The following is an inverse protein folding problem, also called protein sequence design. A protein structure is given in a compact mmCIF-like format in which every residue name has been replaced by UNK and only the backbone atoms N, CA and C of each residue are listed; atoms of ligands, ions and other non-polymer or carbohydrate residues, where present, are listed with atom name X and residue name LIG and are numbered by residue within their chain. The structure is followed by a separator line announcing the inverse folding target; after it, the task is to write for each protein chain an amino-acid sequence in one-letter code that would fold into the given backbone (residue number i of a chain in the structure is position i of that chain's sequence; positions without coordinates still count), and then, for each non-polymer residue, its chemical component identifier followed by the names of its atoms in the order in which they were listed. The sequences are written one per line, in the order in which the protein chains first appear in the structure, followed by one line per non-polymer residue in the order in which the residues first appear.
data_IF_294459174490
#
_entry.id   IF_294459174490
#
_cell.length_a   1.000
_cell.length_b   1.000
_cell.length_c   1.000
_cell.angle_alpha   90.00
_cell.angle_beta   90.00
_cell.angle_gamma   90.00
#
_symmetry.space_group_name_H-M   'P 1'
#
loop_
_entity.id
_entity.type
_entity.pdbx_description
1 polymer ?
#
# COMPACT_ATOMS: atom_id res chain seq x y z
N UNK A 1 -5.93 -23.55 26.14
CA UNK A 1 -5.30 -23.93 24.81
C UNK A 1 -5.79 -22.62 23.37
N UNK A 2 -6.98 -22.85 24.15
CA UNK A 2 -7.27 -21.78 22.76
C UNK A 2 -7.24 -20.41 22.82
N UNK A 3 -6.68 -19.76 24.09
CA UNK A 3 -5.90 -18.29 24.22
C UNK A 3 -4.99 -18.10 23.45
N UNK A 4 -3.94 -19.12 23.11
CA UNK A 4 -2.52 -19.11 22.43
C UNK A 4 -3.26 -18.84 21.03
N UNK A 5 -4.28 -19.69 20.40
CA UNK A 5 -4.94 -19.37 19.00
C UNK A 5 -5.28 -18.14 18.68
N UNK A 6 -5.95 -17.63 19.74
CA UNK A 6 -6.55 -16.30 19.48
C UNK A 6 -5.48 -15.04 19.18
N UNK A 7 -4.28 -15.31 20.21
CA UNK A 7 -3.05 -14.48 20.52
C UNK A 7 -2.40 -14.45 18.68
N UNK A 8 -2.01 -15.63 18.16
CA UNK A 8 -1.29 -15.88 17.41
C UNK A 8 -2.00 -15.07 15.69
N UNK A 9 -3.45 -15.30 16.07
CA UNK A 9 -4.81 -14.62 15.20
C UNK A 9 -4.21 -13.33 15.09
N UNK A 10 -4.22 -12.23 16.46
CA UNK A 10 -4.04 -11.18 16.49
C UNK A 10 -3.03 -10.76 16.45
N UNK A 11 -1.58 -11.07 16.39
CA UNK A 11 -0.37 -10.93 15.49
C UNK A 11 -0.81 -10.81 14.41
N UNK A 12 -1.00 -11.82 13.58
CA UNK A 12 -1.13 -11.67 12.36
C UNK A 12 -2.07 -10.28 11.46
N UNK A 13 -3.05 -10.38 11.89
CA UNK A 13 -4.24 -9.55 11.53
C UNK A 13 -3.46 -7.53 11.78
N UNK A 14 -2.94 -7.52 12.80
CA UNK A 14 -1.77 -6.56 12.99
C UNK A 14 -0.62 -6.30 12.25
N UNK A 15 -0.10 -7.84 11.83
CA UNK A 15 1.11 -7.31 10.84
C UNK A 15 0.69 -7.50 9.18
N UNK A 16 -0.54 -8.11 9.39
CA UNK A 16 -1.29 -7.63 8.04
C UNK A 16 -1.74 -6.04 7.57
N UNK A 17 -2.13 -5.85 8.46
CA UNK A 17 -2.67 -4.56 8.50
C UNK A 17 -1.20 -3.52 8.57
N UNK A 18 -0.26 -3.81 9.15
CA UNK A 18 1.48 -3.09 9.12
C UNK A 18 1.57 -2.91 8.06
N UNK A 19 1.83 -3.97 7.03
CA UNK A 19 2.51 -3.97 6.06
C UNK A 19 1.49 -3.75 5.05
N UNK A 20 0.44 -3.83 5.14
CA UNK A 20 -0.55 -3.39 3.88
C UNK A 20 -0.49 -1.73 4.37
N UNK A 21 -0.30 -1.16 4.77
CA UNK A 21 -0.53 0.40 4.75
C UNK A 21 0.74 0.80 4.48
N UNK A 22 1.88 -0.10 4.48
CA UNK A 22 3.59 0.36 3.92
C UNK A 22 3.58 0.70 2.45
N UNK A 23 2.64 -0.34 1.72
CA UNK A 23 2.10 -0.06 0.07
C UNK A 23 1.90 1.41 -0.39
N UNK A 24 2.61 2.04 -1.59
CA UNK A 24 1.92 3.28 -1.88
C UNK A 24 1.61 2.71 -3.55
N UNK A 25 0.76 3.49 -4.13
CA UNK A 25 0.51 3.71 -5.66
C UNK A 25 1.00 4.92 -6.07
N UNK A 26 1.30 4.89 -6.83
CA UNK A 26 1.63 5.76 -7.83
C UNK A 26 1.09 5.71 -9.29
N UNK A 27 0.78 7.37 -9.81
CA UNK A 27 0.48 7.36 -11.31
C UNK A 27 1.88 7.43 -12.04
N UNK A 28 1.56 6.90 -13.07
CA UNK A 28 3.40 6.85 -14.02
C UNK A 28 3.24 7.95 -14.75
N UNK A 29 2.02 8.71 -14.96
CA UNK A 29 1.75 10.08 -15.95
C UNK A 29 2.29 11.18 -14.97
N UNK A 30 1.31 11.56 -14.10
CA UNK A 30 1.85 12.77 -13.31
C UNK A 30 2.66 12.43 -12.39
N UNK A 31 3.03 11.15 -11.64
CA UNK A 31 3.78 10.88 -10.28
C UNK A 31 2.96 11.39 -9.06
N UNK A 32 1.62 11.25 -9.08
CA UNK A 32 1.20 11.47 -7.80
C UNK A 32 0.89 10.31 -7.14
N UNK A 33 1.18 10.18 -5.73
CA UNK A 33 1.44 9.02 -4.47
C UNK A 33 -0.04 8.95 -3.91
N UNK A 34 -0.21 7.69 -3.61
CA UNK A 34 -1.01 7.62 -2.38
C UNK A 34 -1.01 6.09 -1.97
N UNK A 35 -1.50 6.57 -0.66
CA UNK A 35 -1.33 4.45 -0.07
C UNK A 35 -1.77 3.83 -0.63
N UNK A 36 -1.73 2.95 -0.81
CA UNK A 36 -2.64 1.73 -1.03
C UNK A 36 -3.57 1.47 -0.62
N UNK A 37 -3.29 1.37 0.69
CA UNK A 37 -4.61 0.99 1.87
C UNK A 37 -5.61 2.08 1.41
N UNK A 38 -5.71 3.06 1.29
CA UNK A 38 -6.54 4.04 0.95
C UNK A 38 -7.28 4.15 -0.71
N UNK A 39 -7.14 3.26 -1.20
CA UNK A 39 -7.81 3.41 -2.45
C UNK A 39 -8.24 1.79 -2.04
N UNK A 40 -8.44 1.15 -0.96
CA UNK A 40 -8.97 -0.23 -0.98
C UNK A 40 -8.03 -1.67 -1.16
N UNK A 41 -6.85 -1.41 -1.60
CA UNK A 41 -5.45 -2.58 -1.91
C UNK A 41 -4.91 -2.74 -0.77
N UNK A 42 -4.56 -4.20 -0.46
CA UNK A 42 -4.19 -4.64 0.78
C UNK A 42 -3.26 -5.67 0.16
N UNK A 43 -1.97 -5.87 0.58
CA UNK A 43 -0.85 -6.55 0.32
C UNK A 43 -0.24 -6.79 1.55
N UNK A 44 0.20 -7.93 1.80
CA UNK A 44 1.25 -8.67 2.99
C UNK A 44 1.95 -9.79 2.05
N UNK A 45 3.20 -10.06 2.57
CA UNK A 45 4.25 -10.82 2.07
C UNK A 45 4.43 -10.55 0.71
N UNK A 46 4.16 -9.47 -0.01
CA UNK A 46 4.60 -9.05 -1.38
C UNK A 46 6.20 -8.26 -1.42
N UNK A 47 7.01 -8.50 -2.60
CA UNK A 47 7.70 -7.93 -2.73
C UNK A 47 7.95 -7.40 -4.21
N UNK A 48 8.59 -6.57 -4.42
CA UNK A 48 8.95 -5.91 -5.67
C UNK A 48 7.99 -4.36 -6.07
N UNK A 49 7.78 -4.13 -7.46
CA UNK A 49 7.53 -3.51 -8.29
C UNK A 49 6.09 -4.01 -8.96
N UNK A 50 4.50 -4.11 -8.91
CA UNK A 50 3.41 -4.19 -9.64
C UNK A 50 3.03 -2.62 -10.74
N UNK A 51 2.46 -3.47 -11.45
CA UNK A 51 1.39 -2.06 -12.04
C UNK A 51 0.58 -2.29 -12.50
N UNK A 52 -1.15 -1.85 -12.20
CA UNK A 52 -1.96 -1.85 -12.34
C UNK A 52 -2.73 -0.73 -13.53
N UNK A 53 -4.26 -1.21 -13.70
CA UNK A 53 -5.06 0.37 -14.41
C UNK A 53 -5.67 0.62 -13.21
N UNK A 54 -6.16 2.01 -13.08
CA UNK A 54 -6.95 2.63 -12.41
C UNK A 54 -7.34 4.38 -12.94
N UNK A 55 -8.18 4.58 -12.25
CA UNK A 55 -8.40 6.01 -12.39
C UNK A 55 -7.52 7.38 -11.47
N UNK A 56 -6.57 8.24 -12.69
CA UNK A 56 -5.98 9.15 -11.74
C UNK A 56 -6.82 10.37 -11.68
N UNK A 57 -7.51 10.71 -10.52
CA UNK A 57 -7.85 12.24 -10.35
C UNK A 57 -7.31 13.35 -10.43
N UNK A 58 -6.10 13.46 -10.77
CA UNK A 58 -5.28 14.47 -10.96
C UNK A 58 -5.07 14.45 -12.74
N UNK A 59 -5.00 13.36 -13.16
CA UNK A 59 -5.11 13.43 -14.84
C UNK A 59 -6.42 13.63 -15.41
N UNK A 60 -7.29 13.16 -14.78
CA UNK A 60 -8.84 13.23 -15.27
C UNK A 60 -9.08 11.64 -15.79
N UNK A 61 -8.66 10.77 -15.94
CA UNK A 61 -8.57 9.65 -16.97
C UNK A 61 -8.04 8.13 -16.48
N UNK A 62 -7.85 7.30 -16.83
CA UNK A 62 -7.29 5.91 -16.74
C UNK A 62 -5.83 6.23 -17.36
N UNK A 63 -5.09 5.54 -15.74
CA UNK A 63 -3.75 5.79 -16.07
C UNK A 63 -3.08 4.75 -15.65
N UNK A 64 -2.09 3.97 -16.00
CA UNK A 64 -0.55 3.07 -15.09
C UNK A 64 -0.46 3.47 -14.09
N UNK A 65 -0.57 2.67 -13.23
CA UNK A 65 -0.39 3.08 -11.57
C UNK A 65 0.44 1.91 -11.02
N UNK A 66 2.01 2.59 -10.49
CA UNK A 66 2.67 1.79 -9.50
C UNK A 66 2.59 1.41 -8.39
N UNK A 67 2.42 0.27 -8.14
CA UNK A 67 2.43 -0.39 -6.47
C UNK A 67 3.76 -0.41 -6.32
N UNK A 68 4.17 0.29 -5.35
CA UNK A 68 5.12 -0.63 -4.55
C UNK A 68 5.58 -0.26 -2.92
N UNK A 69 6.73 -0.79 -2.16
CA UNK A 69 6.78 -0.84 -0.95
C UNK A 69 8.07 0.07 -0.74
N UNK A 70 8.29 1.43 -0.46
CA UNK A 70 9.65 2.25 -0.22
C UNK A 70 10.49 1.78 1.08
N UNK A 71 11.40 1.61 0.35
CA UNK A 71 12.22 0.99 1.19
C UNK A 71 12.94 2.02 2.85
N UNK A 72 12.56 3.36 2.55
CA UNK A 72 12.37 3.92 3.72
C UNK A 72 11.14 4.91 3.47
N UNK A 73 10.40 5.24 4.66
CA UNK A 73 9.68 6.18 4.95
C UNK A 73 9.95 7.49 4.50
N UNK A 74 9.13 7.84 3.06
CA UNK A 74 9.01 9.30 2.72
C UNK A 74 9.76 10.01 3.44
N UNK A 75 10.77 10.63 3.86
CA UNK A 75 10.95 12.16 4.52
C UNK A 75 9.76 13.15 4.45
N UNK A 76 9.17 13.55 5.49
CA UNK A 76 7.98 14.05 5.40
C UNK A 76 8.47 15.47 4.69
N UNK A 77 7.46 15.69 3.62
CA UNK A 77 7.44 17.32 2.73
C UNK A 77 7.62 18.56 3.72
N UNK A 78 8.67 18.45 4.23
CA UNK A 78 8.80 19.80 5.24
C UNK A 78 7.95 21.08 4.60
N UNK A 79 6.88 21.61 5.32
CA UNK A 79 5.96 22.92 4.67
C UNK A 79 6.58 23.51 5.42
#
# INVERSE_FOLDING_TARGET
MFGKIRKAFGNFAEDVVRESHAWKIQCTSCGRQRSLASVGGIRYGGFGTSYTLGMCSQCGGFRMLRIYKPEKPPASPSA
#
